data_IF_720407777360
#
_entry.id   IF_720407777360
#
_cell.length_a   1.000
_cell.length_b   1.000
_cell.length_c   1.000
_cell.angle_alpha   90.00
_cell.angle_beta   90.00
_cell.angle_gamma   90.00
#
_symmetry.space_group_name_H-M   'P 1'
#
loop_
_entity.id
_entity.type
_entity.pdbx_description
1 polymer ?
#
# COMPACT_ATOMS: atom_id res chain seq x y z
N UNK A 1 -0.44 -2.07 4.36
CA UNK A 1 -0.95 -3.26 4.09
C UNK A 1 -2.61 -2.88 3.77
N UNK A 2 -3.06 -2.52 5.08
CA UNK A 2 -4.63 -2.41 5.43
C UNK A 2 -5.10 -1.63 4.16
N UNK A 3 -4.60 -0.64 3.88
CA UNK A 3 -5.12 0.48 2.56
C UNK A 3 -5.14 -0.10 1.01
N UNK A 4 -3.99 -1.44 0.82
CA UNK A 4 -4.05 -1.76 -0.24
C UNK A 4 -5.06 -3.01 -0.55
N UNK A 5 -5.03 -3.75 0.65
CA UNK A 5 -6.24 -4.79 0.49
C UNK A 5 -7.30 -4.02 0.45
N UNK A 6 -7.98 -2.78 1.21
CA UNK A 6 -9.07 -2.25 1.24
C UNK A 6 -9.17 -1.56 -0.33
N UNK A 7 -8.24 -1.11 -1.24
CA UNK A 7 -8.43 -0.86 -2.34
C UNK A 7 -8.92 -2.34 -3.77
N UNK A 8 -7.96 -3.01 -3.10
CA UNK A 8 -8.32 -4.86 -4.01
C UNK A 8 -9.74 -5.03 -3.72
N UNK A 9 -10.44 -5.17 -2.55
CA UNK A 9 -11.78 -5.23 -1.86
C UNK A 9 -13.04 -4.71 -2.94
N UNK A 10 -12.58 -2.71 -2.38
CA UNK A 10 -13.83 -2.14 -3.32
C UNK A 10 -13.36 -2.08 -4.75
N UNK A 11 -12.39 -2.62 -5.34
CA UNK A 11 -12.23 -2.67 -6.96
C UNK A 11 -13.25 -4.05 -7.03
N UNK A 12 -12.70 -4.55 -7.07
CA UNK A 12 -12.93 -6.04 -7.37
C UNK A 12 -14.59 -6.23 -6.88
N UNK A 13 -15.04 -5.60 -5.55
CA UNK A 13 -16.82 -5.68 -5.29
C UNK A 13 -17.45 -4.67 -6.84
N UNK A 14 -16.77 -3.82 -6.77
CA UNK A 14 -17.49 -2.51 -8.03
C UNK A 14 -17.50 -2.59 -9.42
N UNK A 15 -16.19 -3.16 -9.85
CA UNK A 15 -15.76 -3.82 -11.01
C UNK A 15 -15.99 -2.81 -12.60
N UNK A 16 -16.08 -1.47 -11.58
CA UNK A 16 -16.13 -0.59 -12.60
C UNK A 16 -15.05 -0.08 -13.53
N UNK A 17 -15.62 0.14 -14.81
CA UNK A 17 -14.42 0.81 -16.03
C UNK A 17 -13.89 1.96 -16.23
N UNK A 18 -12.93 2.14 -16.33
CA UNK A 18 -12.30 3.18 -16.86
C UNK A 18 -12.73 3.79 -17.55
N UNK A 19 -12.07 5.51 -17.42
CA UNK A 19 -12.17 6.51 -18.75
C UNK A 19 -11.99 5.89 -19.96
N UNK A 20 -12.50 6.23 -20.78
CA UNK A 20 -12.10 6.07 -22.60
C UNK A 20 -10.79 6.57 -22.12
N UNK A 21 -9.55 5.71 -23.18
CA UNK A 21 -8.05 6.61 -23.12
C UNK A 21 -7.12 5.91 -22.17
N UNK A 22 -7.87 5.95 -21.01
CA UNK A 22 -6.66 5.41 -19.38
C UNK A 22 -5.10 4.08 -19.68
N UNK A 23 -6.03 3.40 -20.79
CA UNK A 23 -4.58 2.82 -20.84
C UNK A 23 -3.40 3.17 -21.79
N UNK A 24 -4.10 4.36 -22.47
CA UNK A 24 -3.09 4.83 -23.17
C UNK A 24 -2.27 6.23 -23.36
N UNK A 25 -1.01 6.12 -24.04
CA UNK A 25 -0.33 7.56 -23.25
C UNK A 25 0.45 7.49 -24.91
N UNK A 26 0.33 8.95 -25.36
CA UNK A 26 1.38 9.51 -26.23
C UNK A 26 2.66 9.86 -25.56
N UNK A 27 3.76 9.03 -26.38
CA UNK A 27 4.96 9.19 -25.39
C UNK A 27 5.86 10.81 -26.01
N UNK A 28 6.46 11.48 -25.18
CA UNK A 28 6.83 12.47 -26.12
C UNK A 28 8.05 12.45 -26.37
N UNK A 29 8.43 13.08 -27.84
CA UNK A 29 9.49 12.61 -28.58
C UNK A 29 10.76 12.92 -27.95
N UNK A 30 10.95 13.83 -26.94
CA UNK A 30 12.28 13.95 -26.42
C UNK A 30 12.57 13.17 -25.06
N UNK A 31 11.46 12.11 -24.83
CA UNK A 31 11.75 11.00 -23.77
C UNK A 31 12.70 10.05 -24.24
N UNK A 32 13.80 9.45 -23.87
CA UNK A 32 14.80 8.61 -23.31
C UNK A 32 13.87 7.02 -23.47
N UNK A 33 13.85 6.21 -24.58
CA UNK A 33 13.75 4.83 -24.74
C UNK A 33 13.55 3.95 -23.42
N UNK A 34 14.59 3.95 -22.67
CA UNK A 34 14.55 3.63 -21.15
C UNK A 34 13.82 3.84 -20.32
N UNK A 35 13.23 5.29 -20.83
CA UNK A 35 12.11 5.57 -19.63
C UNK A 35 10.60 5.60 -20.11
N UNK A 36 10.81 4.86 -21.17
CA UNK A 36 9.10 4.71 -21.97
C UNK A 36 8.64 3.97 -21.42
N UNK A 37 9.17 3.16 -20.50
CA UNK A 37 7.94 2.04 -19.94
C UNK A 37 7.86 2.96 -18.40
N UNK A 38 8.53 3.29 -17.50
CA UNK A 38 8.04 4.45 -16.33
C UNK A 38 6.97 4.89 -16.72
N UNK A 39 7.26 6.30 -18.01
CA UNK A 39 6.17 7.26 -18.12
C UNK A 39 4.95 6.49 -18.47
N UNK A 40 4.72 5.46 -19.03
CA UNK A 40 3.20 4.69 -19.29
C UNK A 40 3.02 4.31 -17.63
N UNK A 41 3.49 3.72 -17.06
CA UNK A 41 3.30 3.15 -15.81
C UNK A 41 2.50 4.12 -15.03
N UNK A 42 3.17 4.84 -15.02
CA UNK A 42 2.68 6.13 -13.93
C UNK A 42 1.65 6.91 -14.66
N UNK A 43 1.37 7.25 -15.81
CA UNK A 43 0.41 7.95 -16.75
C UNK A 43 -0.58 7.00 -16.90
N UNK A 44 -0.89 5.94 -16.91
CA UNK A 44 -1.84 5.47 -17.58
C UNK A 44 -2.15 4.64 -16.59
N UNK A 45 -3.34 3.90 -16.93
CA UNK A 45 -4.04 3.44 -15.64
C UNK A 45 -4.78 1.38 -16.64
N UNK A 46 -4.76 0.43 -15.60
CA UNK A 46 -5.39 -0.64 -15.92
C UNK A 46 -6.29 -1.06 -15.19
N UNK A 47 -7.27 -2.15 -15.31
CA UNK A 47 -8.13 -2.80 -14.40
C UNK A 47 -9.23 -2.20 -14.25
N UNK A 48 -9.64 -2.54 -13.01
CA UNK A 48 -11.03 -1.40 -12.40
C UNK A 48 -10.92 0.23 -11.38
N UNK A 49 -11.26 0.50 -12.55
CA UNK A 49 -11.56 2.16 -11.77
C UNK A 49 -12.01 2.97 -10.47
N UNK A 50 -13.04 2.12 -10.43
CA UNK A 50 -14.02 2.52 -8.78
C UNK A 50 -13.51 1.86 -7.67
N UNK A 51 -13.07 2.25 -6.47
CA UNK A 51 -12.84 3.83 -5.99
C UNK A 51 -11.13 3.73 -6.52
N UNK A 52 -10.65 5.13 -6.89
CA UNK A 52 -9.46 5.84 -6.97
C UNK A 52 -8.41 4.88 -6.07
N UNK A 53 -7.47 3.94 -6.22
CA UNK A 53 -6.63 3.68 -5.52
C UNK A 53 -5.80 4.59 -4.87
N UNK A 54 -5.07 5.69 -5.53
CA UNK A 54 -4.39 6.62 -5.35
C UNK A 54 -4.86 7.38 -4.45
N UNK A 55 -6.25 7.50 -4.07
CA UNK A 55 -7.03 8.52 -3.98
C UNK A 55 -7.22 8.01 -1.95
N UNK A 56 -7.65 6.52 -2.16
CA UNK A 56 -7.77 5.86 -1.01
C UNK A 56 -6.27 5.79 -0.44
N UNK A 57 -5.24 5.52 -0.85
CA UNK A 57 -3.99 5.33 -0.29
C UNK A 57 -3.26 6.34 0.03
N UNK A 58 -3.35 7.54 -0.58
CA UNK A 58 -2.84 8.49 -0.02
C UNK A 58 -3.62 9.15 1.10
N UNK A 59 -4.96 9.55 1.33
CA UNK A 59 -5.63 10.01 1.88
C UNK A 59 -5.62 9.09 3.44
N UNK A 60 -5.75 7.46 3.19
CA UNK A 60 -5.55 6.79 4.56
C UNK A 60 -3.54 6.78 4.94
N UNK A 61 -2.74 7.04 3.79
CA UNK A 61 -1.50 7.05 4.48
C UNK A 61 -0.90 8.38 4.84
N UNK A 62 -1.29 9.60 4.40
CA UNK A 62 -0.96 10.70 4.47
C UNK A 62 -1.28 11.44 6.19
N UNK A 63 -2.69 10.75 6.26
CA UNK A 63 -3.00 11.00 7.65
C UNK A 63 -2.82 10.52 8.52
N UNK A 64 -2.71 8.86 8.10
CA UNK A 64 -1.50 8.08 9.40
C UNK A 64 0.02 9.15 10.05
N UNK A 65 0.36 9.56 8.78
CA UNK A 65 2.02 10.02 9.21
C UNK A 65 1.20 11.34 10.00
N UNK A 66 0.58 12.49 9.40
CA UNK A 66 -0.10 13.43 9.99
C UNK A 66 -0.32 13.63 11.68
N UNK A 67 -1.13 12.13 12.02
CA UNK A 67 -1.57 11.43 13.06
C UNK A 67 -0.27 10.84 13.99
N UNK A 68 1.12 9.72 13.54
CA UNK A 68 1.55 9.79 14.05
C UNK A 68 3.48 10.20 14.07
N UNK A 69 3.55 11.27 13.44
CA UNK A 69 4.84 12.01 13.36
C UNK A 69 4.80 13.13 14.32
N UNK A 70 5.93 13.61 15.07
CA UNK A 70 5.61 14.50 16.07
C UNK A 70 6.35 15.66 15.10
N UNK A 71 7.45 15.66 13.63
CA UNK A 71 7.81 16.52 13.40
C UNK A 71 7.11 17.83 12.96
N UNK A 72 7.32 19.25 14.10
CA UNK A 72 6.06 20.22 13.73
C UNK A 72 5.10 20.61 14.29
N UNK A 73 4.41 21.79 13.80
CA UNK A 73 3.06 22.15 14.48
C UNK A 73 2.13 20.86 13.93
N UNK A 74 0.55 20.76 14.92
CA UNK A 74 -0.16 19.95 14.42
C UNK A 74 -0.69 20.48 13.23
N UNK A 75 -1.14 21.73 12.97
CA UNK A 75 -1.71 22.39 12.23
C UNK A 75 -1.08 22.09 10.27
N UNK A 76 0.63 22.15 10.62
CA UNK A 76 1.03 22.06 9.58
C UNK A 76 1.51 20.66 8.90
N UNK A 77 1.60 19.82 9.86
CA UNK A 77 1.32 17.94 9.46
C UNK A 77 -0.21 18.11 8.68
N UNK A 78 -1.48 18.19 9.02
CA UNK A 78 -2.41 18.31 8.35
C UNK A 78 -2.32 18.89 6.82
N UNK A 79 -1.68 20.21 7.22
CA UNK A 79 -2.20 21.02 5.98
C UNK A 79 -1.17 19.99 5.08
N UNK A 80 0.26 19.99 5.27
CA UNK A 80 0.83 19.07 4.12
C UNK A 80 0.55 17.79 4.21
N UNK A 81 -0.26 17.21 4.81
CA UNK A 81 -1.04 15.97 4.49
C UNK A 81 -2.20 15.73 3.19
N UNK A 82 -3.12 16.73 3.86
CA UNK A 82 -3.94 17.60 2.50
C UNK A 82 -3.55 17.94 1.78
N UNK A 83 -2.77 18.78 1.43
CA UNK A 83 -2.28 19.08 0.00
C UNK A 83 -1.42 18.28 -0.91
N UNK A 84 -0.34 16.96 -0.44
CA UNK A 84 -0.18 15.90 -0.78
C UNK A 84 -1.65 15.09 -1.24
N UNK A 85 -2.47 15.00 -0.62
CA UNK A 85 -3.90 14.17 -0.85
C UNK A 85 -4.19 14.42 -2.11
N UNK A 86 -4.62 16.09 -2.37
CA UNK A 86 -5.19 16.89 -3.33
C UNK A 86 -4.16 16.47 -4.47
N UNK A 87 -2.69 17.01 -4.32
CA UNK A 87 -2.20 16.78 -5.52
C UNK A 87 -2.13 15.62 -6.11
N UNK A 88 -2.08 14.74 -5.49
CA UNK A 88 -2.09 13.20 -6.04
C UNK A 88 -3.65 13.05 -6.70
N UNK A 89 -4.30 13.48 -6.09
CA UNK A 89 -6.15 12.98 -6.31
C UNK A 89 -6.09 13.91 -7.13
N UNK A 90 -5.63 14.80 -7.96
CA UNK A 90 -5.98 16.34 -9.09
C UNK A 90 -5.00 15.28 -10.03
N UNK A 91 -4.04 14.80 -10.21
CA UNK A 91 -3.05 14.39 -11.00
C UNK A 91 -3.96 13.15 -12.10
N UNK A 92 -4.74 12.38 -10.99
CA UNK A 92 -5.44 11.52 -11.41
C UNK A 92 -7.06 12.05 -12.75
N UNK A 93 -7.00 12.89 -12.46
CA UNK A 93 -8.14 13.65 -13.08
C UNK A 93 -7.18 14.35 -14.37
N UNK A 94 -6.26 14.77 -14.25
CA UNK A 94 -5.53 15.19 -15.19
C UNK A 94 -4.91 14.29 -16.18
N UNK A 95 -4.49 13.21 -15.38
CA UNK A 95 -3.77 12.10 -16.78
C UNK A 95 -5.60 11.15 -17.15
N UNK A 96 -6.36 11.82 -16.88
CA UNK A 96 -7.81 11.24 -17.25
C UNK A 96 -7.83 9.94 -17.00
N UNK A 97 -7.34 9.57 -16.37
CA UNK A 97 -7.23 7.64 -15.45
C UNK A 97 -8.66 7.14 -14.69
N UNK A 98 -9.08 8.17 -14.08
CA UNK A 98 -10.38 8.20 -13.02
C UNK A 98 -11.43 9.11 -13.25
N UNK A 99 -12.38 9.13 -13.24
CA UNK A 99 -14.05 9.90 -12.93
C UNK A 99 -13.75 10.79 -11.26
N UNK A 100 -14.14 11.73 -11.48
CA UNK A 100 -14.28 12.28 -10.06
C UNK A 100 -14.75 11.74 -9.24
N UNK A 101 -16.03 10.74 -9.23
CA UNK A 101 -16.29 10.30 -8.30
C UNK A 101 -15.69 8.73 -7.55
N UNK A 102 -14.68 8.29 -8.81
CA UNK A 102 -13.42 7.62 -8.34
C UNK A 102 -13.00 8.37 -7.23
N UNK A 103 -12.32 9.12 -6.98
CA UNK A 103 -11.74 9.90 -6.60
C UNK A 103 -12.64 10.93 -4.76
N UNK A 104 -13.69 11.11 -5.20
CA UNK A 104 -14.69 11.32 -4.23
C UNK A 104 -14.47 9.89 -3.26
N UNK A 105 -15.21 9.15 -3.87
CA UNK A 105 -15.42 7.79 -2.82
C UNK A 105 -14.08 7.26 -2.59
N UNK A 106 -12.99 7.54 -3.09
CA UNK A 106 -11.63 7.23 -2.80
C UNK A 106 -10.82 7.67 -1.46
N UNK A 107 -11.20 9.05 -1.37
CA UNK A 107 -11.00 10.14 -0.51
C UNK A 107 -11.54 9.36 0.58
N UNK A 108 -13.28 9.23 0.64
CA UNK A 108 -14.01 9.14 1.82
C UNK A 108 -13.37 7.79 2.43
N UNK A 109 -13.30 6.81 1.74
CA UNK A 109 -13.14 5.07 2.34
C UNK A 109 -11.72 5.45 2.35
N UNK A 110 -10.57 5.98 2.05
CA UNK A 110 -9.10 6.35 2.72
C UNK A 110 -9.20 6.96 4.38
N UNK A 111 -9.92 7.88 4.14
CA UNK A 111 -10.28 8.98 5.92
C UNK A 111 -11.02 8.37 6.41
N UNK A 112 -12.15 6.83 6.07
CA UNK A 112 -12.35 6.25 6.54
C UNK A 112 -11.85 5.07 7.11
N UNK A 113 -11.15 4.44 6.54
CA UNK A 113 -10.20 3.47 6.79
C UNK A 113 -9.07 3.71 8.19
N UNK A 114 -8.34 5.03 7.53
CA UNK A 114 -7.52 6.08 8.38
C UNK A 114 -8.35 6.04 10.24
N UNK A 115 -9.62 6.36 10.43
CA UNK A 115 -10.58 6.78 11.27
C UNK A 115 -10.80 5.13 12.30
N UNK A 116 -10.94 4.42 11.36
CA UNK A 116 -10.93 2.69 12.08
C UNK A 116 -10.06 2.03 12.72
N UNK A 117 -8.67 2.51 11.60
CA UNK A 117 -7.08 2.40 11.91
C UNK A 117 -6.91 2.62 13.41
N UNK A 118 -7.23 4.21 13.38
CA UNK A 118 -6.49 5.05 14.89
C UNK A 118 -7.82 4.43 15.99
N UNK A 119 -9.10 4.46 15.97
CA UNK A 119 -9.82 3.95 17.03
C UNK A 119 -8.89 2.91 17.41
N UNK A 120 -9.29 1.97 17.08
CA UNK A 120 -8.60 0.32 17.11
C UNK A 120 -6.95 0.23 17.41
N UNK A 121 -5.99 1.18 16.73
CA UNK A 121 -4.74 1.07 16.99
C UNK A 121 -4.36 2.17 17.85
N UNK A 122 -5.01 2.45 18.49
CA UNK A 122 -4.83 3.86 19.74
C UNK A 122 -4.83 2.89 21.31
N UNK A 123 -4.87 1.79 21.12
CA UNK A 123 -4.54 0.83 21.85
C UNK A 123 -3.92 -0.55 22.00
N UNK A 124 -3.43 -0.74 20.62
CA UNK A 124 -2.50 -2.09 20.44
C UNK A 124 -2.34 -2.25 18.31
N UNK A 125 -1.31 -1.82 18.40
CA UNK A 125 -1.21 -2.25 16.93
C UNK A 125 -0.99 -3.23 16.37
N UNK A 126 -1.21 -4.50 17.25
CA UNK A 126 -2.22 -5.73 16.32
C UNK A 126 -3.10 -5.95 16.16
N UNK A 127 -4.07 -4.74 16.37
CA UNK A 127 -5.66 -4.97 16.25
C UNK A 127 -5.54 -4.61 14.72
N UNK A 128 -4.29 -3.37 14.36
CA UNK A 128 -4.43 -2.66 12.80
C UNK A 128 -3.79 -3.85 11.75
N UNK A 129 -2.97 -4.78 12.44
CA UNK A 129 -2.68 -5.48 11.49
C UNK A 129 -3.53 -6.89 11.59
N UNK A 130 -4.48 -7.09 12.10
CA UNK A 130 -5.82 -7.92 12.01
C UNK A 130 -6.67 -7.03 11.17
N UNK A 131 -7.27 -5.55 11.47
CA UNK A 131 -7.91 -5.17 10.43
C UNK A 131 -7.68 -5.25 8.87
N UNK A 132 -5.95 -5.35 9.09
CA UNK A 132 -5.57 -5.16 7.64
C UNK A 132 -5.72 -6.68 7.20
N UNK A 133 -5.19 -7.98 7.93
CA UNK A 133 -5.41 -9.22 7.80
C UNK A 133 -6.72 -9.35 7.39
N UNK A 134 -8.25 -9.20 7.87
CA UNK A 134 -9.05 -9.20 7.52
C UNK A 134 -9.87 -8.67 6.29
N UNK A 135 -9.49 -7.28 6.12
CA UNK A 135 -9.61 -6.72 4.75
C UNK A 135 -8.83 -7.01 3.68
N UNK A 136 -7.32 -8.07 3.92
CA UNK A 136 -6.71 -8.81 3.06
C UNK A 136 -7.34 -10.28 2.48
N UNK A 137 -7.97 -10.98 3.44
CA UNK A 137 -8.76 -12.35 3.40
C UNK A 137 -9.95 -11.92 2.64
N UNK A 138 -10.98 -10.67 2.37
CA UNK A 138 -12.08 -10.36 2.22
C UNK A 138 -11.42 -9.76 0.66
N UNK A 139 -10.55 -9.35 0.44
CA UNK A 139 -10.03 -8.73 -0.67
C UNK A 139 -9.91 -10.22 -1.77
N UNK A 140 -9.62 -11.07 -1.39
CA UNK A 140 -9.07 -12.61 -1.71
C UNK A 140 -9.86 -12.99 -2.28
N UNK A 141 -11.61 -12.93 -1.59
CA UNK A 141 -12.50 -13.61 -1.63
C UNK A 141 -13.16 -12.77 -2.78
N UNK A 142 -13.08 -11.31 -2.74
CA UNK A 142 -13.94 -10.37 -3.74
C UNK A 142 -13.03 -10.84 -4.87
N UNK A 143 -11.91 -10.90 -4.96
CA UNK A 143 -10.65 -11.22 -6.21
C UNK A 143 -11.08 -12.55 -7.09
N UNK A 144 -11.70 -13.70 -6.00
CA UNK A 144 -11.79 -14.92 -6.48
C UNK A 144 -12.76 -15.12 -7.40
N UNK A 145 -13.84 -14.30 -6.98
CA UNK A 145 -15.28 -14.14 -7.74
C UNK A 145 -15.16 -12.83 -8.62
N UNK A 146 -14.13 -12.10 -8.83
CA UNK A 146 -14.35 -11.08 -9.56
C UNK A 146 -14.45 -11.55 -11.12
N UNK A 147 -14.50 -10.94 -12.18
CA UNK A 147 -14.14 -11.13 -13.26
C UNK A 147 -12.57 -11.33 -13.79
N UNK A 148 -12.21 -10.66 -13.50
CA UNK A 148 -10.20 -10.72 -13.42
C UNK A 148 -9.67 -11.79 -12.73
N UNK A 149 -9.95 -12.18 -11.90
CA UNK A 149 -9.70 -13.27 -11.16
C UNK A 149 -8.37 -13.75 -10.22
N UNK A 150 -7.72 -12.20 -10.51
CA UNK A 150 -6.58 -11.70 -10.12
C UNK A 150 -6.18 -11.80 -8.61
N UNK A 151 -6.69 -13.27 -8.12
CA UNK A 151 -6.46 -13.49 -6.48
C UNK A 151 -4.78 -13.09 -5.87
N UNK A 152 -3.85 -13.12 -6.87
CA UNK A 152 -2.65 -13.08 -6.39
C UNK A 152 -2.31 -11.76 -5.94
N UNK A 153 -2.90 -10.47 -6.68
CA UNK A 153 -2.72 -9.18 -6.12
C UNK A 153 -3.19 -8.80 -4.78
N UNK A 154 -4.32 -9.41 -4.35
CA UNK A 154 -4.94 -9.62 -2.79
C UNK A 154 -3.81 -9.64 -1.78
N UNK A 155 -3.77 -11.57 -2.28
CA UNK A 155 -2.90 -12.06 -1.65
C UNK A 155 -1.58 -11.66 -0.59
N UNK A 156 -1.04 -10.90 -1.75
CA UNK A 156 0.45 -10.25 -1.12
C UNK A 156 -0.20 -9.46 -0.24
N UNK A 157 -1.25 -8.08 0.36
CA UNK A 157 -1.38 -7.74 1.02
C UNK A 157 -1.86 -8.17 2.77
N UNK A 158 -2.76 -9.23 2.00
CA UNK A 158 -2.95 -10.48 3.08
C UNK A 158 -1.90 -10.91 4.20
N UNK A 159 -0.71 -11.66 3.11
CA UNK A 159 0.57 -11.75 3.57
C UNK A 159 1.17 -11.04 4.68
N UNK A 160 1.56 -9.72 3.26
CA UNK A 160 1.79 -8.52 4.31
C UNK A 160 1.70 -8.18 6.12
N UNK A 161 0.23 -8.23 5.61
CA UNK A 161 -0.72 -7.95 7.36
C UNK A 161 -0.22 -8.59 8.27
N UNK A 162 -0.29 -10.16 7.73
CA UNK A 162 0.00 -11.43 8.90
C UNK A 162 1.31 -11.26 9.29
N UNK A 163 1.85 -11.38 8.10
CA UNK A 163 4.02 -11.40 8.80
C UNK A 163 4.02 -10.47 9.50
N UNK A 164 3.75 -8.83 9.28
CA UNK A 164 4.02 -7.90 9.82
C UNK A 164 2.95 -8.02 11.15
N UNK A 165 2.33 -8.49 11.41
CA UNK A 165 1.32 -8.81 12.73
C UNK A 165 2.13 -9.68 13.65
N UNK A 166 2.39 -11.26 12.90
CA UNK A 166 3.65 -12.12 13.67
C UNK A 166 4.61 -11.34 14.17
N UNK A 167 5.18 -10.62 13.67
CA UNK A 167 6.52 -10.02 13.67
C UNK A 167 6.66 -9.38 14.93
N UNK A 168 5.66 -8.10 14.87
CA UNK A 168 5.38 -7.47 16.09
C UNK A 168 4.58 -8.10 17.23
N UNK A 169 4.01 -9.09 16.78
CA UNK A 169 3.82 -9.60 18.18
C UNK A 169 4.84 -10.57 19.18
N UNK A 170 5.90 -11.26 18.08
CA UNK A 170 7.27 -12.07 18.75
C UNK A 170 8.29 -10.94 18.97
N UNK A 171 8.83 -9.85 18.46
CA UNK A 171 9.65 -8.88 18.31
C UNK A 171 9.72 -7.82 19.29
N UNK A 172 7.97 -7.54 19.38
CA UNK A 172 8.12 -6.29 20.10
C UNK A 172 9.38 -4.80 19.42
N UNK A 173 9.34 -4.72 18.43
CA UNK A 173 10.79 -3.41 18.25
C UNK A 173 10.21 -2.54 18.84
N UNK A 174 11.61 -2.17 19.20
CA UNK A 174 12.16 -0.71 20.09
C UNK A 174 12.77 0.15 20.02
N UNK A 175 13.71 -0.04 18.84
CA UNK A 175 14.81 0.31 18.43
C UNK A 175 14.40 1.18 17.11
N UNK A 176 15.12 1.85 16.34
CA UNK A 176 15.03 2.45 15.26
C UNK A 176 16.56 2.10 14.33
N UNK A 177 16.38 2.10 13.51
CA UNK A 177 17.38 1.26 12.10
C UNK A 177 18.37 2.61 12.20
N UNK A 178 19.70 2.75 11.92
CA UNK A 178 20.50 3.56 11.23
C UNK A 178 20.22 3.46 9.48
N UNK A 179 20.85 4.37 8.77
CA UNK A 179 20.46 4.18 7.59
C UNK A 179 21.10 3.19 6.72
N UNK A 180 22.51 2.44 7.19
CA UNK A 180 23.24 1.44 6.76
C UNK A 180 22.23 -0.10 7.19
N UNK A 181 21.85 -0.24 8.02
CA UNK A 181 20.92 -1.45 8.58
C UNK A 181 19.28 -1.41 7.84
N UNK A 182 19.08 0.30 7.45
CA UNK A 182 18.06 0.24 6.83
C UNK A 182 18.19 -0.42 5.28
N UNK A 183 19.26 0.08 4.57
CA UNK A 183 19.67 -0.33 3.70
C UNK A 183 19.62 -1.93 3.41
N UNK A 184 20.70 -2.52 4.91
CA UNK A 184 20.58 -3.93 4.83
C UNK A 184 19.68 -4.73 4.70
N UNK A 185 18.98 -4.38 5.35
CA UNK A 185 17.45 -4.85 5.68
C UNK A 185 16.59 -4.78 4.31
N UNK A 186 16.30 -3.73 3.79
CA UNK A 186 15.48 -3.07 2.72
C UNK A 186 15.72 -3.91 1.82
N UNK A 187 16.91 -4.10 0.73
CA UNK A 187 17.31 -5.08 -0.71
C UNK A 187 17.01 -6.22 -0.12
N UNK A 188 17.00 -6.99 0.45
CA UNK A 188 16.80 -8.21 0.19
C UNK A 188 15.11 -8.65 0.30
N UNK A 189 14.14 -7.20 1.27
CA UNK A 189 13.01 -7.23 1.56
C UNK A 189 12.21 -7.08 0.12
N UNK A 190 12.74 -5.49 -0.71
CA UNK A 190 12.54 -4.97 -2.11
C UNK A 190 12.90 -6.21 -3.43
N UNK A 191 14.16 -6.72 -2.91
CA UNK A 191 14.03 -7.69 -4.03
C UNK A 191 13.01 -8.86 -4.30
N UNK A 192 12.60 -9.29 -2.62
CA UNK A 192 11.49 -10.08 -2.51
C UNK A 192 10.03 -10.12 -3.24
N UNK A 193 10.15 -8.90 -2.78
CA UNK A 193 8.81 -7.89 -3.31
C UNK A 193 8.64 -7.91 -5.08
N UNK A 194 9.91 -7.55 -5.35
CA UNK A 194 10.04 -7.34 -6.63
C UNK A 194 9.85 -8.53 -7.54
N UNK A 195 10.04 -9.48 -6.78
CA UNK A 195 9.97 -10.84 -7.51
C UNK A 195 8.93 -11.82 -7.28
N UNK A 196 8.24 -11.58 -6.60
CA UNK A 196 6.58 -11.76 -6.31
C UNK A 196 5.61 -10.94 -7.18
N UNK A 197 6.13 -9.38 -7.13
CA UNK A 197 5.21 -8.58 -8.54
C UNK A 197 5.32 -9.44 -9.97
N UNK A 198 6.85 -9.63 -9.86
CA UNK A 198 7.11 -9.89 -11.65
C UNK A 198 6.37 -11.52 -11.62
N UNK A 199 7.21 -12.06 -10.90
CA UNK A 199 6.59 -13.59 -10.90
C UNK A 199 5.13 -13.67 -11.24
N UNK A 200 4.44 -12.92 -10.84
CA UNK A 200 3.36 -13.03 -10.37
C UNK A 200 2.71 -14.79 -9.43
N UNK A 201 3.22 -15.60 -8.44
CA UNK A 201 2.88 -17.03 -8.23
C UNK A 201 2.01 -17.04 -7.40
N UNK A 202 1.49 -17.85 -7.84
CA UNK A 202 0.24 -18.73 -6.94
C UNK A 202 0.08 -18.05 -5.92
N UNK A 203 -1.33 -17.81 -5.20
CA UNK A 203 -1.29 -17.44 -4.00
C UNK A 203 -1.08 -17.45 -2.86
N UNK A 204 -0.90 -19.15 -2.44
CA UNK A 204 -0.19 -19.25 -1.42
C UNK A 204 1.19 -19.06 -1.12
N UNK A 205 2.06 -19.06 -2.43
CA UNK A 205 3.69 -18.49 -2.94
C UNK A 205 3.51 -17.24 -2.28
N UNK A 206 2.82 -16.30 -3.06
CA UNK A 206 2.34 -15.22 -2.71
C UNK A 206 2.33 -14.55 -1.19
N UNK A 207 1.47 -15.02 -0.48
CA UNK A 207 1.20 -14.68 0.88
C UNK A 207 2.41 -15.27 1.53
N UNK A 208 2.84 -15.96 1.37
CA UNK A 208 4.03 -17.04 2.17
C UNK A 208 5.26 -15.60 1.92
N UNK A 209 5.47 -15.27 0.74
CA UNK A 209 6.17 -14.56 0.26
C UNK A 209 6.50 -13.32 0.99
N UNK A 210 5.04 -12.57 0.33
CA UNK A 210 5.23 -11.31 1.25
C UNK A 210 4.30 -11.33 2.67
N UNK A 211 4.56 -12.59 3.52
CA UNK A 211 4.32 -12.45 4.74
C UNK A 211 6.23 -12.42 5.64
N UNK A 212 6.76 -12.82 4.95
CA UNK A 212 8.55 -13.15 5.36
C UNK A 212 8.70 -11.70 5.04
N UNK A 213 8.48 -11.52 3.75
CA UNK A 213 8.74 -9.48 3.94
C UNK A 213 8.50 -8.73 4.58
N UNK A 214 7.11 -8.42 5.21
CA UNK A 214 6.98 -7.85 5.73
C UNK A 214 7.26 -8.04 7.32
N UNK A 215 7.11 -9.68 7.97
CA UNK A 215 7.80 -9.92 9.51
C UNK A 215 9.26 -9.46 9.76
N UNK A 216 10.21 -9.45 8.14
CA UNK A 216 11.62 -9.14 8.20
C UNK A 216 11.27 -7.64 8.45
N UNK A 217 10.47 -6.81 7.88
CA UNK A 217 10.79 -5.39 8.14
C UNK A 217 10.41 -5.04 9.34
N UNK A 218 9.51 -5.89 9.65
CA UNK A 218 8.53 -5.24 11.12
C UNK A 218 10.25 -5.92 12.37
N UNK A 219 10.88 -6.65 12.13
CA UNK A 219 11.81 -7.31 12.76
C UNK A 219 13.12 -6.96 12.76
N UNK A 220 13.30 -6.14 11.39
CA UNK A 220 14.92 -5.45 11.05
C UNK A 220 15.29 -5.10 12.55
N UNK A 221 14.63 -3.63 13.26
CA UNK A 221 15.28 -2.96 14.02
C UNK A 221 15.85 -3.85 15.09
N UNK A 222 14.96 -4.63 15.82
CA UNK A 222 15.66 -5.44 16.82
C UNK A 222 16.52 -6.52 16.31
N UNK A 223 16.38 -7.39 15.14
CA UNK A 223 17.87 -8.14 15.04
C UNK A 223 18.88 -6.82 14.95
N UNK A 224 18.90 -6.04 14.30
CA UNK A 224 20.27 -5.81 14.56
C UNK A 224 20.81 -5.12 15.48
N UNK A 225 19.41 -4.35 16.74
CA UNK A 225 20.28 -4.14 17.91
C UNK A 225 21.18 -5.53 18.60
N UNK A 226 20.41 -6.71 18.42
CA UNK A 226 21.16 -7.63 19.09
C UNK A 226 22.42 -8.34 18.19
N UNK A 227 22.77 -8.17 17.07
CA UNK A 227 24.23 -7.92 16.99
C UNK A 227 25.09 -6.91 17.20
N UNK A 228 24.75 -5.91 17.73
CA UNK A 228 25.22 -4.77 18.04
C UNK A 228 26.05 -5.98 19.59
N UNK A 229 25.34 -6.14 20.64
CA UNK A 229 25.82 -6.38 21.79
C UNK A 229 25.32 -7.91 21.96
N UNK A 230 26.61 -9.00 21.62
CA UNK A 230 26.63 -10.03 21.51
C UNK A 230 26.92 -10.32 22.90
N UNK A 231 26.44 -10.96 24.17
CA UNK A 231 26.48 -11.25 25.09
C UNK A 231 27.68 -12.10 26.01
#
# INVERSE_FOLDING_TARGET
FAAFSFIDLLKNVFVAPRPPGAGTVALPTWLPAVLAGAFRSITTGTGYAFPSGHALGTAAVFAALAYRLEAGSGATRWTVALVGVLLVAASRIVLGVHFFVDIAVGLLAGASLFAAAAAVGSRDPLRVFALGSVLGVLAVVASAVSPAGEVWKAGQWLGGSVGAGIAWYVVRPSSQLSLRETVAAGVPVAVLWVGVYVTSPPLLVTVVGTAVAAGVTIAAPTLAGRAVEPS
#
